data_IF_659187799667
#
_entry.id   IF_659187799667
#
_cell.length_a   1.000
_cell.length_b   1.000
_cell.length_c   1.000
_cell.angle_alpha   90.00
_cell.angle_beta   90.00
_cell.angle_gamma   90.00
#
_symmetry.space_group_name_H-M   'P 1'
#
loop_
_entity.id
_entity.type
_entity.pdbx_description
1 polymer ?
#
# COMPACT_ATOMS: atom_id res chain seq x y z
N UNK A 1 1.07 -2.17 21.31
CA UNK A 1 0.55 -1.67 20.06
C UNK A 1 -0.61 -1.47 19.68
N UNK A 2 -1.41 -0.46 19.85
CA UNK A 2 -3.24 -0.86 19.87
C UNK A 2 -3.40 -0.98 18.44
N UNK A 3 -3.81 -2.20 18.33
CA UNK A 3 -4.34 -3.08 16.87
C UNK A 3 -4.75 -1.94 16.19
N UNK A 4 -3.77 -1.43 15.45
CA UNK A 4 -4.08 -1.04 13.61
C UNK A 4 -5.09 -1.86 12.99
N UNK A 5 -5.56 -3.31 12.95
CA UNK A 5 -5.84 -4.22 12.54
C UNK A 5 -7.16 -3.71 12.47
N UNK A 6 -8.06 -3.38 13.58
CA UNK A 6 -9.86 -3.08 13.59
C UNK A 6 -9.94 -1.75 13.64
N UNK A 7 -9.61 -0.72 12.96
CA UNK A 7 -9.71 0.87 12.84
C UNK A 7 -10.47 1.29 11.48
N UNK A 8 -11.53 1.42 11.36
CA UNK A 8 -11.94 1.61 10.35
C UNK A 8 -11.64 2.32 9.24
N UNK A 9 -11.00 2.43 7.85
CA UNK A 9 -10.71 2.98 7.15
C UNK A 9 -12.00 3.82 6.22
N UNK A 10 -11.34 4.95 5.12
CA UNK A 10 -12.06 5.89 4.28
C UNK A 10 -11.25 5.95 3.25
N UNK A 11 -11.68 6.01 1.91
CA UNK A 11 -11.18 7.11 0.74
C UNK A 11 -11.34 8.03 1.16
N UNK A 12 -10.25 8.59 1.00
CA UNK A 12 -10.29 10.17 1.02
C UNK A 12 -8.92 11.17 0.25
N UNK A 13 -9.88 12.40 0.27
CA UNK A 13 -8.50 13.56 -1.09
C UNK A 13 -8.31 14.57 0.51
N UNK A 14 -6.86 14.61 0.27
CA UNK A 14 -6.27 15.37 0.88
C UNK A 14 -5.48 16.87 0.49
N UNK A 15 -6.41 17.88 0.29
CA UNK A 15 -6.18 19.00 -0.40
C UNK A 15 -4.36 19.67 0.41
N UNK A 16 -4.95 19.90 1.67
CA UNK A 16 -3.35 20.32 2.45
C UNK A 16 -3.27 19.28 3.62
N UNK A 17 -2.16 19.21 3.97
CA UNK A 17 -1.20 18.57 5.18
C UNK A 17 -2.82 18.30 6.25
N UNK A 18 -3.23 16.89 6.27
CA UNK A 18 -4.10 16.61 7.50
C UNK A 18 -5.65 17.07 7.13
N UNK A 19 -5.52 18.31 6.16
CA UNK A 19 -7.17 18.68 5.01
C UNK A 19 -7.90 17.69 4.56
N UNK A 20 -8.83 17.03 4.94
CA UNK A 20 -9.37 15.42 4.21
C UNK A 20 -10.38 15.66 4.32
N UNK A 21 -11.35 15.83 2.93
CA UNK A 21 -12.49 14.98 2.36
C UNK A 21 -12.81 13.49 2.25
N UNK A 22 -13.72 12.78 3.20
CA UNK A 22 -13.68 11.67 3.05
C UNK A 22 -14.64 11.47 1.76
N UNK A 23 -14.44 10.10 0.91
CA UNK A 23 -15.14 9.93 -0.24
C UNK A 23 -16.04 8.54 -0.22
N UNK A 24 -17.08 8.59 -0.30
CA UNK A 24 -18.08 7.56 -0.20
C UNK A 24 -18.37 6.79 -0.86
N UNK A 25 -17.87 5.77 -0.61
CA UNK A 25 -17.55 4.50 -2.24
C UNK A 25 -18.45 4.03 -2.33
N UNK A 26 -19.87 3.63 -1.74
CA UNK A 26 -21.05 3.10 -2.49
C UNK A 26 -21.75 4.15 -3.04
N UNK A 27 -21.09 5.67 -3.03
CA UNK A 27 -22.21 6.86 -4.03
C UNK A 27 -21.51 6.73 -5.20
N UNK A 28 -19.79 6.21 -5.18
CA UNK A 28 -19.27 6.08 -6.61
C UNK A 28 -19.18 5.23 -7.57
N UNK A 29 -19.85 4.06 -6.48
CA UNK A 29 -20.28 2.24 -7.02
C UNK A 29 -21.84 2.85 -7.60
N UNK A 30 -22.51 3.43 -6.94
CA UNK A 30 -23.84 3.52 -7.57
C UNK A 30 -24.59 2.42 -6.59
N UNK A 31 -23.99 2.28 -5.50
CA UNK A 31 -24.53 0.95 -4.52
C UNK A 31 -25.17 1.45 -3.59
N UNK A 32 -26.36 2.63 -3.73
CA UNK A 32 -26.98 3.26 -2.65
C UNK A 32 -28.06 2.28 -1.81
N UNK A 33 -28.89 1.31 -2.63
CA UNK A 33 -29.48 0.75 -2.00
C UNK A 33 -29.39 -0.71 -1.88
N UNK A 34 -27.81 -1.41 -2.19
CA UNK A 34 -27.24 -1.95 -1.14
C UNK A 34 -25.85 -2.21 -0.89
N UNK A 35 -25.67 -1.34 0.18
CA UNK A 35 -24.21 -0.68 0.58
C UNK A 35 -23.03 -1.56 0.84
N UNK A 36 -22.12 -2.27 -0.13
CA UNK A 36 -21.21 -2.77 0.94
C UNK A 36 -20.36 -2.25 1.99
N UNK A 37 -19.46 -2.71 2.67
CA UNK A 37 -18.70 -2.34 4.15
C UNK A 37 -17.52 -1.82 3.27
N UNK A 38 -17.24 -0.55 2.95
CA UNK A 38 -15.88 -0.27 2.92
C UNK A 38 -15.53 0.26 3.97
N UNK A 39 -15.29 -0.12 4.95
CA UNK A 39 -14.79 0.35 6.14
C UNK A 39 -13.42 -0.79 6.82
N UNK A 40 -13.33 -1.50 5.63
CA UNK A 40 -12.15 -2.34 5.83
C UNK A 40 -11.03 -1.75 4.78
N UNK A 41 -9.51 -1.88 4.60
CA UNK A 41 -8.68 -1.65 3.83
C UNK A 41 -8.68 -2.10 2.67
N UNK A 42 -8.91 -3.46 2.88
CA UNK A 42 -9.10 -4.98 2.28
C UNK A 42 -10.12 -4.60 1.23
N UNK A 43 -11.56 -4.20 2.14
CA UNK A 43 -12.63 -3.96 0.94
C UNK A 43 -12.16 -2.27 0.16
N UNK A 44 -11.78 -1.17 0.48
CA UNK A 44 -11.49 0.07 -0.08
C UNK A 44 -10.55 -0.10 -1.23
N UNK A 45 -9.03 -1.36 -1.18
CA UNK A 45 -8.45 -1.48 -1.93
C UNK A 45 -8.71 -2.31 -2.94
N UNK A 46 -9.45 -3.23 -2.25
CA UNK A 46 -10.44 -4.13 -3.68
C UNK A 46 -11.30 -3.03 -4.84
N UNK A 47 -12.21 -2.64 -4.12
CA UNK A 47 -12.54 -1.39 -5.06
C UNK A 47 -11.66 -0.39 -6.10
N UNK A 48 -10.57 0.11 -5.72
CA UNK A 48 -9.72 1.05 -5.78
C UNK A 48 -8.85 0.48 -7.06
N UNK A 49 -8.75 -0.90 -6.52
CA UNK A 49 -7.52 -1.84 -7.68
C UNK A 49 -8.31 -2.07 -9.25
N UNK A 50 -9.45 -1.87 -9.27
CA UNK A 50 -10.57 -1.85 -10.53
C UNK A 50 -9.93 -0.30 -11.33
N UNK A 51 -9.44 0.47 -10.60
CA UNK A 51 -9.11 1.87 -11.54
C UNK A 51 -7.79 2.93 -11.56
N UNK A 52 -7.49 3.51 -11.99
CA UNK A 52 -6.14 4.27 -12.46
C UNK A 52 -6.64 4.89 -11.06
N UNK A 53 -5.92 6.02 -10.80
CA UNK A 53 -6.18 7.34 -10.00
C UNK A 53 -6.96 7.84 -11.16
N UNK A 54 -6.43 8.44 -12.43
CA UNK A 54 -7.22 9.31 -12.79
C UNK A 54 -9.11 9.38 -12.87
N UNK A 55 -9.07 7.60 -13.08
CA UNK A 55 -10.62 7.41 -13.32
C UNK A 55 -10.98 7.11 -11.71
N UNK A 56 -10.48 7.48 -10.86
CA UNK A 56 -10.92 7.35 -9.52
C UNK A 56 -11.15 8.67 -9.03
N UNK A 57 -10.53 9.57 -9.89
CA UNK A 57 -10.95 11.12 -9.33
C UNK A 57 -12.43 11.46 -10.17
N UNK A 58 -12.07 11.11 -11.59
CA UNK A 58 -13.31 11.09 -12.75
C UNK A 58 -14.73 10.56 -11.78
N UNK A 59 -14.72 9.75 -11.15
CA UNK A 59 -15.11 8.71 -10.32
C UNK A 59 -16.02 10.18 -9.61
N UNK A 60 -15.14 10.37 -8.63
CA UNK A 60 -15.15 11.64 -7.48
C UNK A 60 -15.69 12.74 -8.08
N UNK A 61 -15.31 13.12 -9.11
CA UNK A 61 -15.85 14.51 -9.63
C UNK A 61 -17.64 13.94 -10.40
N UNK A 62 -17.67 12.75 -10.89
CA UNK A 62 -19.05 12.47 -11.43
C UNK A 62 -19.94 12.34 -10.24
N UNK A 63 -19.68 12.06 -8.95
CA UNK A 63 -20.80 11.79 -8.30
C UNK A 63 -20.60 13.06 -7.37
N UNK A 64 -20.09 13.90 -7.55
CA UNK A 64 -20.19 15.18 -6.86
C UNK A 64 -20.15 15.20 -5.34
N UNK A 65 -19.40 14.49 -5.08
CA UNK A 65 -19.25 14.27 -3.45
C UNK A 65 -18.37 15.55 -2.97
N UNK A 66 -17.32 16.23 -3.67
CA UNK A 66 -16.61 16.24 -2.87
C UNK A 66 -16.28 17.93 -3.68
N UNK A 67 -16.21 19.02 -3.14
CA UNK A 67 -15.75 20.51 -3.52
C UNK A 67 -14.48 20.53 -4.69
N UNK A 68 -14.44 21.05 -5.41
CA UNK A 68 -13.60 21.36 -6.83
C UNK A 68 -12.10 21.55 -5.94
N UNK A 69 -12.14 22.46 -4.87
CA UNK A 69 -10.94 22.30 -4.30
C UNK A 69 -10.11 21.51 -3.81
N UNK A 70 -10.56 19.95 -3.74
CA UNK A 70 -9.91 19.04 -3.33
C UNK A 70 -9.79 17.91 -3.97
N UNK A 71 -10.48 17.76 -5.52
CA UNK A 71 -9.85 17.70 -6.53
C UNK A 71 -8.34 17.77 -7.25
N UNK A 72 -8.05 19.21 -6.88
CA UNK A 72 -6.57 19.32 -7.05
C UNK A 72 -5.54 18.27 -6.01
N UNK A 73 -6.30 17.52 -4.73
CA UNK A 73 -5.58 17.46 -3.66
C UNK A 73 -4.36 15.65 -4.01
N UNK A 74 -4.40 15.23 -3.53
CA UNK A 74 -3.93 13.77 -3.58
C UNK A 74 -5.04 12.73 -2.66
N UNK A 75 -5.57 11.57 -3.47
CA UNK A 75 -5.65 10.27 -2.62
C UNK A 75 -5.29 9.37 -1.78
N UNK A 76 -5.67 8.82 -0.62
CA UNK A 76 -5.35 8.38 0.13
C UNK A 76 -6.57 7.37 0.71
N UNK A 77 -6.47 6.60 1.40
CA UNK A 77 -6.79 5.54 1.94
C UNK A 77 -6.07 6.07 3.46
N UNK A 78 -7.48 6.33 4.45
CA UNK A 78 -7.26 6.76 5.79
C UNK A 78 -7.86 6.47 6.70
N UNK A 79 -7.43 6.30 8.04
CA UNK A 79 -8.25 5.35 9.35
C UNK A 79 -8.84 6.85 9.87
N UNK A 80 -9.73 6.13 10.77
CA UNK A 80 -10.14 6.95 11.88
C UNK A 80 -9.57 8.39 12.91
N UNK A 81 -7.79 7.44 12.66
CA UNK A 81 -7.09 8.66 14.12
C UNK A 81 -6.26 9.11 12.62
N UNK A 82 -6.90 9.54 11.12
CA UNK A 82 -6.09 10.51 10.38
C UNK A 82 -4.88 9.73 9.32
N UNK A 83 -4.30 8.75 9.84
CA UNK A 83 -3.35 8.31 9.12
C UNK A 83 -3.27 7.86 7.58
N UNK A 84 -2.29 8.00 7.10
CA UNK A 84 -2.43 7.98 5.31
C UNK A 84 -1.80 6.81 4.84
N UNK A 85 -2.82 6.35 3.83
CA UNK A 85 -2.02 5.01 3.47
C UNK A 85 -1.96 5.03 2.02
N UNK A 86 -1.11 5.04 1.07
CA UNK A 86 -1.24 5.00 -0.54
C UNK A 86 -2.14 3.85 -0.93
N UNK A 87 -3.01 4.65 -2.13
CA UNK A 87 -3.99 3.85 -2.87
C UNK A 87 -3.52 2.73 -3.69
N UNK A 88 -4.07 1.64 -3.39
CA UNK A 88 -3.69 0.38 -4.11
C UNK A 88 -4.47 0.65 -5.89
N UNK A 89 -4.30 0.65 -6.58
CA UNK A 89 -5.21 0.95 -8.11
C UNK A 89 -4.55 -0.03 -8.71
N UNK A 90 -5.11 0.06 -10.33
CA UNK A 90 -4.85 -0.87 -10.86
C UNK A 90 -3.39 -1.77 -11.61
N UNK A 91 -2.26 -0.28 -11.29
CA UNK A 91 -1.20 -0.11 -11.66
C UNK A 91 -0.35 -1.21 -10.56
N UNK A 92 -0.79 -1.65 -9.33
CA UNK A 92 -0.09 -1.95 -8.28
C UNK A 92 -0.48 -3.49 -8.76
N UNK A 93 0.27 -4.80 -8.37
CA UNK A 93 0.06 -5.83 -8.12
C UNK A 93 -0.01 -6.83 -6.87
N UNK A 94 0.46 -6.01 -5.77
CA UNK A 94 1.21 -6.47 -4.20
C UNK A 94 1.59 -7.58 -4.47
N UNK A 95 2.54 -7.88 -5.45
CA UNK A 95 3.37 -9.08 -5.61
C UNK A 95 4.85 -8.80 -4.42
N UNK A 96 4.52 -9.55 -3.33
CA UNK A 96 5.83 -9.92 -2.54
C UNK A 96 6.80 -10.86 -3.08
N UNK A 97 6.26 -11.35 -3.55
CA UNK A 97 7.02 -12.90 -3.84
C UNK A 97 8.37 -11.99 -5.28
N UNK A 98 7.93 -10.88 -6.35
CA UNK A 98 8.76 -10.31 -7.10
C UNK A 98 9.96 -9.87 -5.91
N UNK A 99 9.34 -9.23 -5.16
CA UNK A 99 10.30 -8.43 -3.82
C UNK A 99 11.25 -9.30 -3.37
N UNK A 100 10.50 -10.78 -2.95
CA UNK A 100 11.61 -11.74 -1.88
C UNK A 100 12.22 -12.26 -3.15
N UNK A 101 12.27 -12.32 -4.50
CA UNK A 101 13.01 -12.96 -5.76
C UNK A 101 13.98 -12.43 -5.80
N UNK A 102 13.81 -10.57 -5.55
CA UNK A 102 15.27 -9.67 -5.87
C UNK A 102 16.23 -9.78 -4.79
N UNK A 103 15.17 -9.86 -3.26
CA UNK A 103 16.20 -9.56 -2.43
C UNK A 103 17.16 -10.97 -1.47
N UNK A 104 16.61 -12.43 -2.50
CA UNK A 104 17.81 -13.17 -2.45
C UNK A 104 18.95 -13.17 -3.33
N UNK A 105 18.86 -12.00 -4.47
CA UNK A 105 20.07 -12.01 -5.44
C UNK A 105 20.80 -10.21 -4.88
N UNK A 106 20.18 -9.83 -4.27
CA UNK A 106 20.82 -7.78 -4.48
C UNK A 106 21.15 -7.83 -2.35
N UNK A 107 22.25 -7.60 -1.97
CA UNK A 107 22.13 -7.57 -0.21
C UNK A 107 21.72 -6.49 0.02
N UNK A 108 22.01 -5.36 -0.52
CA UNK A 108 21.37 -3.87 -0.69
C UNK A 108 19.85 -4.08 -0.39
N UNK A 109 19.00 -4.62 -1.27
CA UNK A 109 17.64 -5.25 -1.13
C UNK A 109 17.17 -5.36 0.15
N UNK A 110 18.13 -7.19 0.22
CA UNK A 110 18.14 -7.72 1.47
C UNK A 110 17.98 -6.46 2.63
N UNK A 111 18.78 -6.21 2.76
CA UNK A 111 18.95 -5.66 4.45
C UNK A 111 17.40 -4.41 4.15
N UNK A 112 17.28 -3.33 3.23
CA UNK A 112 16.03 -2.98 3.05
C UNK A 112 15.31 -3.82 3.52
N UNK A 113 15.08 -4.98 2.86
CA UNK A 113 13.36 -5.96 2.89
C UNK A 113 13.25 -6.59 4.63
N UNK A 114 14.47 -6.98 4.99
CA UNK A 114 14.35 -7.30 6.54
C UNK A 114 13.98 -6.12 7.73
N UNK A 115 14.58 -5.00 7.38
CA UNK A 115 13.93 -3.43 7.61
C UNK A 115 12.61 -3.42 7.91
N UNK A 116 12.33 -3.48 6.76
CA UNK A 116 10.59 -3.07 6.30
C UNK A 116 10.32 -3.98 7.06
N UNK A 117 9.86 -5.56 6.81
CA UNK A 117 9.47 -6.92 7.38
C UNK A 117 9.61 -6.29 9.00
N UNK A 118 10.74 -5.90 9.43
CA UNK A 118 10.77 -6.12 11.08
C UNK A 118 10.10 -5.09 11.49
N UNK A 119 9.44 -4.10 10.63
CA UNK A 119 8.91 -2.83 11.15
C UNK A 119 7.43 -3.56 10.89
N UNK A 120 6.86 -4.59 9.94
CA UNK A 120 5.89 -4.83 9.75
C UNK A 120 5.16 -5.68 10.53
N UNK A 121 6.09 -6.62 10.94
CA UNK A 121 5.58 -8.42 10.96
C UNK A 121 6.74 -8.91 12.15
N UNK A 122 7.26 -7.53 12.95
CA UNK A 122 8.61 -8.07 14.19
C UNK A 122 8.09 -10.29 14.73
N UNK A 123 7.36 -10.39 14.58
CA UNK A 123 6.60 -11.37 14.98
C UNK A 123 7.19 -12.69 14.39
N UNK A 124 7.25 -12.28 12.96
CA UNK A 124 7.74 -13.31 12.15
C UNK A 124 9.17 -13.29 11.60
N UNK A 125 10.01 -11.89 11.93
CA UNK A 125 10.94 -11.38 11.28
C UNK A 125 12.17 -12.49 11.64
N UNK A 126 12.47 -13.46 12.65
CA UNK A 126 13.44 -14.20 12.78
C UNK A 126 13.21 -15.02 11.86
N UNK A 127 12.17 -15.96 11.90
CA UNK A 127 11.92 -17.24 10.81
C UNK A 127 12.31 -16.57 9.29
N UNK A 128 11.95 -15.16 8.81
CA UNK A 128 12.06 -14.53 7.67
C UNK A 128 13.30 -14.50 7.70
N UNK A 129 14.18 -14.07 8.07
CA UNK A 129 15.62 -13.73 8.31
C UNK A 129 16.08 -14.79 8.40
N UNK A 130 15.80 -15.81 8.77
CA UNK A 130 16.88 -17.15 8.74
C UNK A 130 16.28 -17.86 7.10
N UNK A 131 15.02 -17.87 6.86
CA UNK A 131 14.73 -18.22 5.44
C UNK A 131 15.46 -17.45 3.99
N UNK A 132 15.75 -16.23 4.68
CA UNK A 132 16.26 -14.99 3.81
C UNK A 132 18.05 -15.58 3.68
N UNK A 133 18.40 -15.89 4.89
CA UNK A 133 19.85 -16.05 5.37
C UNK A 133 20.41 -17.53 3.99
N UNK A 134 19.65 -18.52 4.49
CA UNK A 134 19.41 -19.66 3.99
C UNK A 134 19.38 -20.02 2.45
N UNK A 135 19.03 -18.75 1.96
CA UNK A 135 18.58 -18.82 0.26
C UNK A 135 17.19 -19.44 0.30
N UNK A 136 16.50 -19.88 1.55
CA UNK A 136 15.05 -20.46 1.43
C UNK A 136 13.59 -19.92 0.85
N UNK A 137 13.48 -19.59 -0.65
CA UNK A 137 12.87 -19.10 -1.19
C UNK A 137 11.27 -19.64 -1.01
N UNK A 138 11.19 -20.97 -0.92
CA UNK A 138 10.03 -21.25 -0.88
C UNK A 138 9.69 -21.35 0.97
N UNK A 139 10.72 -21.28 1.72
CA UNK A 139 10.55 -20.69 3.42
C UNK A 139 10.12 -19.57 3.52
N UNK A 140 10.50 -18.52 2.68
CA UNK A 140 10.24 -17.25 2.42
C UNK A 140 8.72 -16.80 1.88
N UNK A 141 8.24 -17.31 0.89
CA UNK A 141 7.20 -17.63 1.01
C UNK A 141 5.85 -17.86 1.60
N UNK A 142 6.07 -18.82 2.39
CA UNK A 142 5.53 -19.91 3.35
C UNK A 142 5.04 -18.39 4.81
N UNK A 143 6.07 -17.92 4.84
CA UNK A 143 5.82 -16.54 5.73
C UNK A 143 5.86 -15.83 5.25
N UNK A 144 5.27 -15.30 3.89
CA UNK A 144 4.97 -14.37 3.76
C UNK A 144 3.33 -14.43 3.72
N UNK A 145 2.61 -15.87 3.41
CA UNK A 145 1.17 -15.96 3.61
C UNK A 145 0.88 -15.69 5.09
N UNK A 146 1.83 -15.89 5.54
CA UNK A 146 1.20 -15.72 7.45
C UNK A 146 0.86 -14.12 7.54
N UNK A 147 1.73 -13.31 6.97
CA UNK A 147 1.38 -11.66 7.29
C UNK A 147 -0.23 -11.47 6.86
N UNK A 148 -0.55 -10.54 7.72
CA UNK A 148 -1.72 -9.83 7.67
C UNK A 148 -2.05 -9.26 6.87
N UNK A 149 -3.00 -8.70 6.08
CA UNK A 149 -3.21 -7.69 4.44
C UNK A 149 -2.18 -6.72 5.10
N UNK A 150 -2.63 -5.92 5.49
CA UNK A 150 -2.02 -4.58 6.20
C UNK A 150 -0.64 -4.80 6.28
N UNK A 151 -0.37 -5.74 6.73
CA UNK A 151 1.61 -6.12 7.23
C UNK A 151 1.86 -6.02 5.90
N UNK A 152 1.57 -6.63 4.82
CA UNK A 152 1.26 -6.98 3.78
C UNK A 152 1.60 -5.76 2.54
N UNK A 153 0.71 -5.57 2.54
CA UNK A 153 0.52 -4.28 2.17
C UNK A 153 1.43 -2.86 2.08
N UNK A 154 1.85 -3.01 3.30
CA UNK A 154 2.83 -1.58 4.14
C UNK A 154 4.36 -2.07 3.69
N UNK A 155 4.31 -3.72 3.68
CA UNK A 155 5.66 -4.08 3.32
C UNK A 155 5.75 -3.63 1.95
N UNK A 156 5.00 -3.97 1.04
CA UNK A 156 5.05 -3.99 -0.67
C UNK A 156 5.09 -2.31 -0.52
N UNK A 157 4.22 -1.14 -0.19
CA UNK A 157 4.27 -0.26 -0.44
C UNK A 157 5.67 0.70 -0.19
N UNK A 158 6.18 0.66 0.55
CA UNK A 158 7.42 0.65 1.39
C UNK A 158 8.95 0.33 0.44
N UNK A 159 8.62 -0.84 0.04
CA UNK A 159 9.64 -1.72 -0.34
C UNK A 159 9.70 -0.71 -2.28
N UNK A 160 8.52 -0.55 -2.88
CA UNK A 160 8.10 -0.65 -3.72
C UNK A 160 8.98 1.29 -4.24
N UNK A 161 8.70 1.62 -3.27
CA UNK A 161 9.02 3.66 -3.10
C UNK A 161 10.75 3.30 -2.90
N UNK A 162 11.18 2.58 -1.99
CA UNK A 162 12.56 2.36 -1.79
C UNK A 162 13.31 1.53 -2.70
N UNK A 163 12.80 1.14 -3.69
CA UNK A 163 13.41 0.23 -5.01
C UNK A 163 13.14 1.40 -6.12
N UNK A 164 11.75 2.02 -6.11
CA UNK A 164 12.07 2.75 -7.47
C UNK A 164 12.57 4.33 -6.61
N UNK A 165 12.92 4.77 -5.61
CA UNK A 165 13.83 5.69 -5.41
C UNK A 165 15.14 5.23 -5.80
N UNK A 166 15.91 4.21 -5.20
CA UNK A 166 16.98 3.15 -5.73
C UNK A 166 17.51 3.47 -6.76
N UNK A 167 16.83 2.65 -7.63
CA UNK A 167 16.90 2.76 -8.93
C UNK A 167 17.49 3.97 -9.70
N UNK A 168 16.28 5.37 -8.71
CA UNK A 168 17.20 6.89 -9.53
C UNK A 168 18.24 7.07 -8.73
N UNK A 169 19.20 6.77 -7.73
CA UNK A 169 20.42 6.57 -7.54
C UNK A 169 21.53 5.46 -8.38
N UNK A 170 21.15 4.28 -8.43
CA UNK A 170 22.04 3.52 -9.24
C UNK A 170 22.06 4.02 -10.85
N UNK A 171 21.21 4.96 -11.31
CA UNK A 171 21.20 5.49 -12.44
C UNK A 171 22.28 6.65 -12.18
N UNK A 172 22.20 7.34 -11.40
CA UNK A 172 23.21 8.46 -11.50
C UNK A 172 24.56 8.12 -10.68
N UNK A 173 24.41 6.55 -10.27
CA UNK A 173 26.07 6.64 -10.21
C UNK A 173 26.84 5.88 -11.45
N UNK A 174 25.81 5.11 -12.23
CA UNK A 174 26.31 4.36 -13.55
C UNK A 174 26.57 5.64 -14.33
N UNK A 175 25.91 6.66 -14.49
CA UNK A 175 25.87 8.13 -15.38
C UNK A 175 26.93 9.10 -15.35
N UNK A 176 27.51 8.38 -13.70
CA UNK A 176 29.10 9.47 -12.85
C UNK A 176 30.17 8.69 -13.08
N UNK A 177 30.14 7.55 -13.47
CA UNK A 177 31.40 6.32 -13.59
C UNK A 177 31.92 6.66 -15.16
#
# INVERSE_FOLDING_TARGET
MQDKENMPYNLALERRVRDFATVDINVIAGQQDNPQRYDAIEAIDFFTRNYTEAELYDLILKANITDDNYLAGRLWVINNKRYRYDVLTKKESLDIETILKECLNENDIKGLFLNTFNKYAPELFNEMRNAIQSKNIGKAMSISRKLSYLAARNIYFDMNKELNFGKGRVRKIKDAA
#
